data_IF_411974057737
#
_entry.id   IF_411974057737
#
_cell.length_a   1.000
_cell.length_b   1.000
_cell.length_c   1.000
_cell.angle_alpha   90.00
_cell.angle_beta   90.00
_cell.angle_gamma   90.00
#
_symmetry.space_group_name_H-M   'P 1'
#
loop_
_entity.id
_entity.type
_entity.pdbx_description
1 polymer ?
#
# COMPACT_ATOMS: atom_id res chain seq x y z
N UNK A 1 26.34 24.78 -4.25
CA UNK A 1 25.61 23.18 -4.00
C UNK A 1 25.59 22.81 -4.64
N UNK A 2 25.51 21.87 -4.97
CA UNK A 2 24.80 20.45 -5.77
C UNK A 2 23.80 20.36 -6.02
N UNK A 3 23.07 20.29 -6.89
CA UNK A 3 21.00 20.09 -6.90
C UNK A 3 20.90 18.89 -6.58
N UNK A 4 20.09 18.00 -6.00
CA UNK A 4 19.82 17.03 -5.14
C UNK A 4 19.37 16.53 -6.57
N UNK A 5 19.31 15.29 -6.84
CA UNK A 5 18.69 14.23 -7.82
C UNK A 5 17.32 14.21 -7.59
N UNK A 6 16.39 14.01 -8.13
CA UNK A 6 14.77 13.59 -8.06
C UNK A 6 14.95 12.23 -8.04
N UNK A 7 14.34 10.66 -7.81
CA UNK A 7 14.45 9.57 -8.72
C UNK A 7 12.78 9.31 -8.75
N UNK A 8 12.38 8.95 -9.43
CA UNK A 8 11.02 8.49 -9.92
C UNK A 8 11.24 6.74 -9.62
N UNK A 9 10.31 5.71 -9.45
CA UNK A 9 9.73 4.64 -9.41
C UNK A 9 9.16 4.30 -10.34
N UNK A 10 8.83 3.66 -11.41
CA UNK A 10 8.23 3.09 -12.73
C UNK A 10 7.58 1.64 -12.31
N UNK A 11 6.73 1.06 -11.41
CA UNK A 11 6.34 -0.17 -11.28
C UNK A 11 5.15 -0.33 -12.28
N UNK A 12 4.55 -1.79 -12.10
CA UNK A 12 3.47 -2.03 -12.65
C UNK A 12 3.47 -3.61 -13.27
N UNK A 13 2.79 -4.10 -13.17
CA UNK A 13 2.53 -5.78 -13.93
C UNK A 13 2.89 -5.67 -15.43
N UNK A 14 3.72 -6.78 -16.17
CA UNK A 14 4.01 -6.99 -17.51
C UNK A 14 2.68 -6.74 -18.34
N UNK A 15 2.97 -5.64 -18.94
CA UNK A 15 1.93 -5.27 -20.59
C UNK A 15 1.20 -4.32 -20.24
N UNK A 16 1.37 -3.72 -18.84
CA UNK A 16 0.67 -2.46 -18.29
C UNK A 16 1.06 -1.50 -19.15
N UNK A 17 2.00 -1.41 -19.76
CA UNK A 17 2.41 0.05 -20.63
C UNK A 17 3.30 1.12 -19.86
N UNK A 18 4.60 0.59 -19.14
CA UNK A 18 5.72 0.78 -18.78
C UNK A 18 6.32 1.54 -19.86
N UNK A 19 7.12 0.60 -20.40
CA UNK A 19 8.27 0.96 -21.21
C UNK A 19 7.36 1.92 -22.43
N UNK A 20 5.96 1.62 -22.32
CA UNK A 20 5.08 2.94 -23.26
C UNK A 20 5.04 4.10 -22.93
N UNK A 21 5.18 4.47 -21.33
CA UNK A 21 5.58 5.50 -20.80
C UNK A 21 6.32 6.37 -20.56
N UNK A 22 7.72 5.30 -20.49
CA UNK A 22 9.13 5.39 -20.21
C UNK A 22 9.23 5.99 -21.78
N UNK A 23 8.93 5.47 -22.77
CA UNK A 23 9.41 6.05 -24.11
C UNK A 23 8.92 7.45 -23.79
N UNK A 24 7.27 7.98 -23.86
CA UNK A 24 6.44 8.74 -23.73
C UNK A 24 7.23 10.15 -22.90
N UNK A 25 7.79 9.66 -21.67
CA UNK A 25 8.74 10.78 -20.79
C UNK A 25 9.56 10.73 -21.96
N UNK A 26 10.18 9.72 -21.89
CA UNK A 26 11.95 10.54 -23.08
C UNK A 26 11.65 11.14 -24.16
N UNK A 27 10.46 11.11 -24.98
CA UNK A 27 9.81 11.85 -25.85
C UNK A 27 9.60 13.27 -25.62
N UNK A 28 9.34 13.67 -24.25
CA UNK A 28 8.50 14.76 -24.22
C UNK A 28 9.19 15.21 -23.14
N UNK A 29 11.14 15.55 -22.91
CA UNK A 29 11.57 15.95 -21.90
C UNK A 29 11.40 17.15 -20.88
N UNK A 30 10.29 18.39 -21.42
CA UNK A 30 10.62 19.66 -21.15
C UNK A 30 11.79 19.98 -20.57
N UNK A 31 12.58 19.37 -21.45
CA UNK A 31 14.38 20.46 -20.79
C UNK A 31 15.26 19.71 -19.62
N UNK A 32 14.17 18.53 -19.26
CA UNK A 32 15.18 17.79 -18.08
C UNK A 32 16.05 16.76 -18.87
N UNK A 33 17.19 16.75 -18.32
CA UNK A 33 18.19 15.36 -18.46
C UNK A 33 17.82 14.25 -18.03
N UNK A 34 16.91 13.08 -18.69
CA UNK A 34 16.54 12.15 -17.75
C UNK A 34 17.52 10.94 -18.00
N UNK A 35 18.22 10.18 -16.73
CA UNK A 35 18.96 9.37 -16.67
C UNK A 35 17.90 8.35 -16.54
N UNK A 36 18.00 6.82 -17.17
CA UNK A 36 16.69 5.46 -17.18
C UNK A 36 17.76 4.49 -16.76
N UNK A 37 17.56 3.61 -14.86
CA UNK A 37 17.75 2.74 -15.18
C UNK A 37 16.84 1.66 -15.31
N UNK A 38 16.80 1.19 -16.14
CA UNK A 38 16.09 -0.44 -16.78
C UNK A 38 16.57 -1.39 -15.65
N UNK A 39 15.85 -2.22 -15.28
CA UNK A 39 15.75 -3.74 -14.27
C UNK A 39 15.19 -4.60 -15.65
N UNK A 40 15.68 -5.77 -16.10
CA UNK A 40 14.95 -6.53 -16.86
C UNK A 40 15.05 -7.77 -16.31
N UNK A 41 15.01 -9.10 -16.11
CA UNK A 41 15.63 -9.89 -15.89
C UNK A 41 15.47 -11.23 -16.57
N UNK A 42 16.45 -10.90 -17.53
CA UNK A 42 17.06 -11.56 -18.87
C UNK A 42 18.24 -11.32 -19.29
N UNK A 43 19.17 -12.58 -20.05
CA UNK A 43 20.05 -12.19 -21.08
C UNK A 43 19.67 -11.49 -21.99
N UNK A 44 18.90 -10.89 -22.16
CA UNK A 44 18.43 -10.02 -23.49
C UNK A 44 17.35 -9.14 -22.62
N UNK A 45 18.02 -7.92 -22.44
CA UNK A 45 17.15 -6.45 -22.37
C UNK A 45 16.20 -6.27 -23.22
N UNK A 46 15.06 -6.33 -23.60
CA UNK A 46 14.37 -6.31 -24.72
C UNK A 46 13.58 -5.09 -24.35
N UNK A 47 13.53 -4.20 -23.17
CA UNK A 47 12.96 -2.96 -22.70
C UNK A 47 14.10 -2.22 -23.38
N UNK A 48 15.51 -1.93 -22.74
CA UNK A 48 16.37 -1.38 -23.31
C UNK A 48 16.28 -1.25 -25.00
N UNK A 49 16.30 -2.66 -25.74
CA UNK A 49 16.22 -2.74 -27.29
C UNK A 49 15.17 -1.91 -27.78
N UNK A 50 13.87 -1.91 -26.74
CA UNK A 50 12.62 -1.44 -27.77
C UNK A 50 12.70 -0.17 -27.27
N UNK A 51 13.57 0.55 -25.98
CA UNK A 51 13.80 2.01 -26.22
C UNK A 51 14.84 2.50 -27.15
N UNK A 52 15.51 1.80 -27.67
CA UNK A 52 16.65 2.40 -28.41
C UNK A 52 16.05 2.24 -30.04
N UNK A 53 15.16 1.08 -30.30
CA UNK A 53 14.57 0.41 -31.63
C UNK A 53 13.70 2.25 -31.63
N UNK A 54 12.91 2.23 -30.77
CA UNK A 54 11.50 3.61 -30.72
C UNK A 54 12.33 4.59 -31.47
N UNK A 55 13.12 4.83 -31.50
CA UNK A 55 13.72 6.25 -32.34
C UNK A 55 14.32 7.20 -31.16
N UNK A 56 14.02 6.90 -30.05
CA UNK A 56 14.08 8.05 -29.17
C UNK A 56 15.55 8.41 -28.66
N UNK A 57 16.36 7.41 -28.99
CA UNK A 57 17.77 7.51 -29.31
C UNK A 57 18.68 7.53 -30.36
N UNK A 58 18.80 8.46 -31.14
CA UNK A 58 19.76 8.74 -32.17
C UNK A 58 21.31 8.54 -31.06
N UNK A 59 22.06 7.54 -31.61
CA UNK A 59 23.17 6.73 -30.99
C UNK A 59 23.97 8.22 -30.41
N UNK A 60 23.55 9.27 -30.53
CA UNK A 60 25.07 10.13 -30.30
C UNK A 60 24.04 11.16 -29.07
N UNK A 61 23.06 11.04 -28.31
CA UNK A 61 22.48 11.85 -27.17
C UNK A 61 22.89 10.74 -26.04
N UNK A 62 23.81 11.09 -25.15
CA UNK A 62 24.67 10.58 -23.60
C UNK A 62 23.03 10.63 -22.62
N UNK A 63 21.51 10.45 -23.10
CA UNK A 63 20.55 10.66 -22.27
C UNK A 63 19.94 9.33 -22.01
N UNK A 64 20.49 8.20 -22.26
CA UNK A 64 20.02 6.93 -22.10
C UNK A 64 21.42 6.33 -21.14
N UNK A 65 21.69 5.92 -20.43
CA UNK A 65 22.26 4.81 -19.47
C UNK A 65 21.32 3.68 -19.47
N UNK A 66 21.64 3.28 -20.06
CA UNK A 66 21.03 1.61 -20.61
C UNK A 66 21.65 0.51 -19.67
N UNK A 67 22.09 0.81 -18.57
CA UNK A 67 22.75 -0.08 -17.47
C UNK A 67 22.44 -1.94 -16.95
N UNK A 68 23.26 -2.83 -18.24
CA UNK A 68 23.07 -4.36 -18.34
C UNK A 68 23.84 -4.49 -17.27
N UNK A 69 23.27 -4.67 -16.06
CA UNK A 69 23.74 -5.93 -14.80
C UNK A 69 22.44 -5.83 -14.49
N UNK A 70 22.17 -7.29 -14.51
CA UNK A 70 21.32 -8.65 -13.48
C UNK A 70 19.85 -7.86 -12.86
N UNK A 71 19.45 -9.15 -12.18
CA UNK A 71 18.10 -9.30 -11.41
C UNK A 71 18.29 -8.43 -10.51
N UNK A 72 17.86 -7.02 -10.32
CA UNK A 72 17.47 -5.98 -8.71
C UNK A 72 17.07 -6.79 -7.83
N UNK A 73 16.31 -7.95 -8.17
CA UNK A 73 15.45 -8.61 -7.36
C UNK A 73 16.37 -9.58 -6.35
N UNK A 74 17.59 -9.58 -6.03
CA UNK A 74 18.82 -10.71 -5.35
C UNK A 74 19.82 -10.28 -4.88
N UNK A 75 20.12 -9.34 -5.50
CA UNK A 75 21.76 -9.04 -4.81
C UNK A 75 21.40 -7.82 -5.05
N UNK A 76 20.69 -6.95 -4.24
CA UNK A 76 20.09 -5.54 -4.88
C UNK A 76 20.70 -4.14 -4.17
N UNK A 77 21.72 -4.17 -3.47
CA UNK A 77 21.71 -3.21 -2.80
C UNK A 77 22.91 -2.66 -3.23
N UNK A 78 23.95 -3.15 -3.35
CA UNK A 78 25.19 -2.55 -4.22
C UNK A 78 24.90 -2.52 -5.51
N UNK A 79 24.63 -3.40 -6.42
CA UNK A 79 24.44 -2.71 -7.89
C UNK A 79 23.75 -1.76 -7.81
N UNK A 80 22.44 -0.96 -7.33
CA UNK A 80 21.59 0.05 -7.42
C UNK A 80 22.32 1.35 -7.17
N UNK A 81 23.32 0.81 -5.79
CA UNK A 81 23.89 1.89 -5.04
C UNK A 81 25.59 2.58 -6.68
N UNK A 82 26.42 1.35 -6.67
CA UNK A 82 27.02 2.27 -7.58
C UNK A 82 26.68 2.36 -8.82
N UNK A 83 25.69 1.86 -9.54
CA UNK A 83 24.83 2.65 -10.44
C UNK A 83 24.24 4.17 -10.20
N UNK A 84 23.58 4.40 -9.09
CA UNK A 84 22.96 5.42 -8.57
C UNK A 84 24.49 6.38 -8.78
N UNK A 85 25.48 6.63 -7.84
CA UNK A 85 26.69 6.78 -7.70
C UNK A 85 27.51 7.15 -9.24
N UNK A 86 27.64 6.48 -10.16
CA UNK A 86 27.77 6.06 -11.42
C UNK A 86 27.06 7.69 -11.92
N UNK A 87 25.98 7.81 -12.15
CA UNK A 87 25.16 8.73 -12.61
C UNK A 87 25.58 9.74 -12.25
N UNK A 88 25.49 10.09 -10.67
CA UNK A 88 25.23 11.68 -10.29
C UNK A 88 26.81 11.92 -10.24
N UNK A 89 27.31 10.95 -10.06
CA UNK A 89 28.90 11.39 -10.87
C UNK A 89 29.38 12.39 -11.98
N UNK A 90 28.49 11.40 -12.82
CA UNK A 90 28.33 12.46 -14.06
C UNK A 90 28.28 14.09 -14.51
N UNK A 91 27.52 14.07 -13.74
CA UNK A 91 26.99 15.68 -13.58
C UNK A 91 25.58 16.21 -14.36
N UNK A 92 25.88 15.09 -15.62
CA UNK A 92 25.09 15.63 -16.82
C UNK A 92 23.75 15.27 -16.46
N UNK A 93 22.78 14.75 -15.58
CA UNK A 93 21.57 14.45 -15.43
C UNK A 93 20.88 15.20 -14.18
N UNK A 94 19.52 15.81 -15.04
CA UNK A 94 18.75 15.88 -13.90
C UNK A 94 17.51 15.75 -13.06
N UNK A 95 17.53 14.35 -13.56
CA UNK A 95 16.46 13.31 -12.97
C UNK A 95 16.89 12.13 -13.31
N UNK A 96 16.46 10.72 -12.24
CA UNK A 96 16.72 9.35 -12.48
C UNK A 96 15.42 9.09 -12.45
N UNK A 97 15.07 7.98 -13.68
CA UNK A 97 13.93 7.17 -13.42
C UNK A 97 14.53 5.60 -13.63
N UNK A 98 13.41 5.19 -12.31
CA UNK A 98 13.98 3.14 -11.70
C UNK A 98 12.84 2.82 -12.74
N UNK A 99 12.99 1.87 -13.77
CA UNK A 99 11.85 0.84 -14.13
C UNK A 99 12.06 -0.48 -13.53
N UNK A 100 11.23 -0.93 -12.89
CA UNK A 100 11.19 -2.10 -11.95
C UNK A 100 10.69 -3.31 -12.67
N UNK A 101 11.33 -3.90 -12.55
CA UNK A 101 10.66 -5.69 -13.25
C UNK A 101 9.10 -5.69 -13.32
N UNK A 102 8.33 -6.24 -14.24
CA UNK A 102 7.16 -6.06 -14.28
C UNK A 102 6.35 -7.13 -12.69
N UNK A 103 7.46 -7.94 -12.63
CA UNK A 103 7.25 -9.09 -11.56
C UNK A 103 8.63 -8.78 -9.88
N UNK A 104 8.49 -7.83 -9.95
CA UNK A 104 9.55 -7.23 -8.95
C UNK A 104 8.20 -6.12 -8.14
N UNK A 105 9.12 -6.32 -6.51
CA UNK A 105 7.56 -5.37 -5.75
C UNK A 105 8.80 -3.81 -5.95
N UNK A 106 8.46 -2.67 -5.74
CA UNK A 106 8.32 -1.41 -5.50
C UNK A 106 9.80 -1.24 -4.62
N UNK A 107 8.75 -2.20 -3.22
CA UNK A 107 9.59 -1.39 -1.42
C UNK A 107 11.12 -1.79 -1.63
N UNK A 108 12.03 -2.95 -1.37
CA UNK A 108 12.99 -2.89 -1.86
C UNK A 108 14.14 -2.25 -2.42
N UNK A 109 13.47 -1.31 -3.39
CA UNK A 109 14.11 0.04 -4.12
C UNK A 109 14.04 0.65 -3.76
N UNK A 110 12.85 1.16 -2.74
CA UNK A 110 12.33 2.33 -2.64
C UNK A 110 13.27 2.13 -0.71
N UNK A 111 13.60 1.47 -0.07
CA UNK A 111 14.02 0.94 1.15
C UNK A 111 15.70 1.45 0.77
N UNK A 112 15.93 0.70 -0.39
CA UNK A 112 17.56 0.72 -0.96
C UNK A 112 18.21 2.36 -0.84
N UNK A 113 16.60 3.38 -1.37
CA UNK A 113 17.14 4.79 -2.08
C UNK A 113 16.89 5.50 -0.83
N UNK A 114 15.86 4.90 0.59
CA UNK A 114 15.91 5.84 1.60
C UNK A 114 17.22 5.48 2.83
N UNK A 115 17.51 4.18 2.34
CA UNK A 115 18.74 3.92 3.32
C UNK A 115 20.28 4.73 3.05
N UNK A 116 19.62 5.18 1.64
CA UNK A 116 20.94 5.99 1.30
C UNK A 116 20.88 7.58 1.61
N UNK A 117 19.23 8.20 1.77
CA UNK A 117 19.39 9.60 2.46
C UNK A 117 19.49 9.69 3.48
N UNK A 118 19.23 8.44 4.59
CA UNK A 118 19.74 8.73 5.45
C UNK A 118 20.91 8.81 6.23
N UNK A 119 21.84 7.56 5.28
CA UNK A 119 23.04 7.83 5.51
C UNK A 119 24.04 8.97 5.16
N UNK A 120 23.33 9.74 4.29
CA UNK A 120 23.99 11.51 3.85
C UNK A 120 23.52 12.13 5.51
N UNK A 121 22.25 11.86 6.36
CA UNK A 121 21.68 12.85 7.11
C UNK A 121 23.40 12.60 8.09
N UNK A 122 22.98 11.08 8.49
CA UNK A 122 24.24 10.33 9.81
C UNK A 122 25.28 11.16 9.56
N UNK A 123 25.81 11.15 8.51
CA UNK A 123 27.08 11.58 8.07
C UNK A 123 27.29 13.05 7.54
N UNK A 124 26.22 13.71 7.95
CA UNK A 124 26.08 15.24 7.64
C UNK A 124 26.72 15.81 6.15
N UNK A 125 26.59 14.75 5.20
CA UNK A 125 26.65 14.79 4.04
C UNK A 125 25.86 15.12 3.09
N UNK A 126 26.12 15.85 2.00
CA UNK A 126 25.42 17.15 0.99
C UNK A 126 24.33 15.58 0.27
N UNK A 127 22.87 15.96 0.48
CA UNK A 127 22.13 15.16 0.01
C UNK A 127 22.44 15.22 -1.19
N UNK A 128 22.69 14.14 -2.19
CA UNK A 128 22.86 14.16 -4.02
C UNK A 128 21.81 13.48 -4.40
N UNK A 129 20.54 12.80 -4.11
CA UNK A 129 19.76 12.55 -4.65
C UNK A 129 18.60 12.31 -3.65
N UNK A 130 17.39 11.70 -3.85
CA UNK A 130 15.83 11.79 -3.06
C UNK A 130 15.62 11.12 -4.23
N UNK A 131 13.95 10.00 -3.23
CA UNK A 131 13.56 9.63 -3.53
C UNK A 131 12.29 10.76 -4.22
N UNK A 132 11.79 10.70 -5.44
CA UNK A 132 10.54 12.03 -5.31
C UNK A 132 9.10 11.20 -5.60
N UNK A 133 8.76 10.04 -6.39
CA UNK A 133 7.80 8.99 -6.39
C UNK A 133 7.57 8.07 -6.54
N UNK A 134 6.99 7.07 -6.07
CA UNK A 134 6.38 5.82 -7.20
C UNK A 134 5.08 5.80 -7.74
N UNK A 135 5.56 5.71 -8.75
CA UNK A 135 4.67 5.73 -10.00
C UNK A 135 3.93 4.29 -10.52
N UNK A 136 3.03 3.62 -10.34
CA UNK A 136 2.05 2.11 -10.44
C UNK A 136 1.98 2.42 -12.10
N UNK A 137 1.75 1.76 -12.88
CA UNK A 137 1.32 1.52 -14.45
C UNK A 137 0.34 0.41 -14.24
N UNK A 138 -1.01 0.55 -14.32
CA UNK A 138 -1.94 -0.30 -13.98
C UNK A 138 -2.76 -0.25 -14.80
N UNK A 139 -2.75 -1.71 -15.82
CA UNK A 139 -3.90 -1.83 -16.85
C UNK A 139 -5.17 -2.24 -16.69
N UNK A 140 -6.61 -1.18 -16.95
CA UNK A 140 -7.21 -1.93 -16.65
C UNK A 140 -8.70 -2.38 -17.34
N UNK A 141 -8.04 -3.22 -18.12
CA UNK A 141 -8.62 -4.16 -18.26
C UNK A 141 -8.33 -5.51 -17.74
N UNK A 142 -7.47 -5.56 -17.62
CA UNK A 142 -6.85 -7.04 -16.62
C UNK A 142 -6.78 -6.83 -15.29
N UNK A 143 -7.56 -5.79 -15.27
CA UNK A 143 -7.57 -5.35 -13.28
C UNK A 143 -9.25 -5.65 -13.30
N UNK A 144 -10.11 -4.79 -14.57
CA UNK A 144 -11.45 -5.69 -14.76
C UNK A 144 -11.71 -6.88 -15.22
N UNK A 145 -10.58 -7.97 -15.74
CA UNK A 145 -11.26 -8.99 -15.83
C UNK A 145 -10.43 -10.18 -14.16
N UNK A 146 -9.12 -9.31 -13.22
CA UNK A 146 -8.88 -10.51 -12.20
C UNK A 146 -10.18 -9.82 -11.60
N UNK A 147 -11.01 -8.89 -11.00
CA UNK A 147 -11.69 -8.72 -10.22
C UNK A 147 -13.34 -8.64 -10.43
N UNK A 148 -13.75 -8.70 -11.49
CA UNK A 148 -15.25 -8.28 -12.06
C UNK A 148 -15.70 -10.08 -12.68
N UNK A 149 -14.75 -10.35 -13.29
CA UNK A 149 -15.08 -11.93 -13.68
C UNK A 149 -14.88 -12.97 -12.98
N UNK A 150 -15.99 -13.16 -12.30
CA UNK A 150 -16.25 -14.35 -11.63
C UNK A 150 -16.26 -15.77 -12.48
N UNK A 151 -15.15 -15.76 -13.64
CA UNK A 151 -15.06 -16.69 -14.37
C UNK A 151 -13.49 -17.44 -13.87
N UNK A 152 -13.54 -18.59 -14.01
CA UNK A 152 -12.43 -19.59 -13.76
C UNK A 152 -11.50 -19.96 -14.33
N UNK A 153 -10.30 -18.65 -13.75
CA UNK A 153 -8.77 -18.67 -14.44
C UNK A 153 -8.31 -19.63 -13.60
N UNK A 154 -8.36 -20.98 -13.75
CA UNK A 154 -7.71 -21.89 -12.67
C UNK A 154 -6.41 -22.12 -13.34
N UNK A 155 -5.34 -21.53 -12.56
CA UNK A 155 -4.43 -22.11 -12.73
C UNK A 155 -3.33 -21.37 -11.84
N UNK A 156 -2.54 -22.46 -10.92
CA UNK A 156 -1.71 -21.96 -9.37
C UNK A 156 -0.53 -20.89 -9.73
N UNK A 157 -0.45 -20.47 -11.04
CA UNK A 157 0.63 -19.29 -11.49
C UNK A 157 -0.14 -18.31 -11.80
N UNK A 158 -1.38 -17.80 -11.38
CA UNK A 158 -1.94 -16.60 -11.55
C UNK A 158 -2.12 -15.87 -10.42
N UNK A 159 -1.86 -17.00 -9.24
CA UNK A 159 -2.28 -16.10 -7.81
C UNK A 159 -1.13 -15.62 -7.42
N UNK A 160 0.09 -15.70 -7.66
CA UNK A 160 1.35 -14.66 -7.62
C UNK A 160 1.32 -13.66 -8.33
N UNK A 161 0.58 -13.75 -9.40
CA UNK A 161 0.25 -12.59 -10.10
C UNK A 161 -0.66 -11.29 -9.92
N UNK A 162 -1.81 -11.97 -8.71
CA UNK A 162 -2.90 -10.77 -8.14
C UNK A 162 -1.87 -10.50 -6.83
N UNK A 163 -1.25 -11.10 -6.55
CA UNK A 163 -0.67 -10.59 -5.04
C UNK A 163 0.14 -9.59 -5.73
N UNK A 164 1.07 -9.82 -6.55
CA UNK A 164 1.93 -8.59 -6.29
C UNK A 164 1.39 -7.41 -7.37
N UNK A 165 0.53 -7.72 -8.28
CA UNK A 165 -0.64 -6.46 -8.85
C UNK A 165 -0.80 -5.58 -7.80
N UNK A 166 -1.17 -6.49 -6.29
CA UNK A 166 -1.80 -5.35 -5.56
C UNK A 166 -0.93 -5.12 -4.51
N UNK A 167 0.39 -5.47 -4.40
CA UNK A 167 1.21 -5.05 -3.56
C UNK A 167 1.68 -3.68 -4.63
N UNK A 168 1.91 -3.72 -5.95
CA UNK A 168 2.33 -2.88 -6.75
C UNK A 168 1.42 -1.96 -6.81
N UNK A 169 0.34 -1.50 -6.31
CA UNK A 169 -0.82 -0.70 -6.01
C UNK A 169 -0.73 -0.10 -4.72
N UNK A 170 -0.66 -0.94 -3.76
CA UNK A 170 -0.86 -0.46 -2.07
C UNK A 170 0.55 0.51 -2.32
N UNK A 171 2.15 0.18 -2.73
CA UNK A 171 2.77 1.17 -2.31
C UNK A 171 3.36 1.83 -3.65
N UNK A 172 2.34 3.06 -3.80
CA UNK A 172 2.40 4.13 -4.55
C UNK A 172 1.83 4.93 -4.21
N UNK A 173 2.57 6.75 -4.97
CA UNK A 173 1.78 8.02 -4.74
C UNK A 173 0.82 7.89 -5.90
N UNK A 174 1.04 7.50 -7.65
CA UNK A 174 0.49 7.62 -8.61
C UNK A 174 -0.07 6.68 -9.41
N UNK A 175 -1.20 6.09 -9.47
CA UNK A 175 -1.59 4.91 -10.15
C UNK A 175 -1.54 6.02 -11.99
N UNK A 176 -1.09 5.00 -12.64
CA UNK A 176 -1.62 5.55 -14.41
C UNK A 176 -2.44 4.34 -14.56
N UNK A 177 -3.28 4.50 -14.81
CA UNK A 177 -4.47 3.69 -14.94
C UNK A 177 -4.97 3.59 -16.62
N UNK A 178 -3.94 2.80 -17.16
CA UNK A 178 -3.60 2.43 -18.68
C UNK A 178 -4.86 2.02 -19.41
N UNK A 179 -5.07 1.99 -20.75
CA UNK A 179 -6.23 1.33 -21.62
C UNK A 179 -7.60 1.32 -21.60
N UNK A 180 -7.91 2.41 -20.65
CA UNK A 180 -9.45 2.66 -20.68
C UNK A 180 -10.48 2.80 -21.79
N UNK A 181 -9.44 2.37 -22.81
CA UNK A 181 -10.67 2.40 -23.81
C UNK A 181 -11.02 1.33 -24.40
N UNK A 182 -10.12 -0.04 -23.24
CA UNK A 182 -10.45 -1.23 -23.28
C UNK A 182 -11.80 -1.80 -22.54
N UNK A 183 -12.40 -1.08 -21.55
CA UNK A 183 -13.29 -1.03 -20.75
C UNK A 183 -14.30 -0.59 -20.56
N UNK A 184 -15.58 -0.53 -20.74
CA UNK A 184 -17.39 -0.07 -20.27
C UNK A 184 -16.83 0.70 -19.60
N UNK A 185 -17.66 1.85 -19.38
CA UNK A 185 -17.63 3.35 -18.21
C UNK A 185 -18.23 2.05 -16.55
N UNK A 186 -18.72 1.17 -16.80
CA UNK A 186 -19.26 0.67 -15.30
C UNK A 186 -17.73 0.26 -14.70
N UNK A 187 -17.33 -1.14 -15.81
CA UNK A 187 -15.76 -1.89 -15.62
C UNK A 187 -14.92 -0.62 -14.91
N UNK A 188 -14.91 0.29 -15.66
CA UNK A 188 -13.53 1.46 -15.21
C UNK A 188 -14.01 2.24 -14.11
N UNK A 189 -15.12 2.47 -13.72
CA UNK A 189 -15.82 2.94 -12.42
C UNK A 189 -15.49 1.77 -11.05
N UNK A 190 -15.96 0.51 -11.26
CA UNK A 190 -15.76 -0.46 -10.60
C UNK A 190 -14.41 -0.77 -10.14
N UNK A 191 -13.26 -0.96 -11.32
CA UNK A 191 -11.89 -1.01 -11.59
C UNK A 191 -11.20 0.43 -10.33
N UNK A 192 -11.34 1.25 -10.41
CA UNK A 192 -11.08 2.81 -10.04
C UNK A 192 -11.11 2.37 -8.32
N UNK A 193 -12.98 1.83 -8.17
CA UNK A 193 -13.35 1.53 -6.47
C UNK A 193 -12.20 0.40 -6.00
N UNK A 194 -12.06 0.01 -6.67
CA UNK A 194 -10.91 -0.88 -6.23
C UNK A 194 -9.20 -0.25 -5.98
N UNK A 195 -9.34 0.27 -6.66
CA UNK A 195 -7.69 0.78 -6.89
C UNK A 195 -7.91 1.96 -5.69
N UNK A 196 -9.30 2.61 -5.10
CA UNK A 196 -9.38 3.37 -3.85
C UNK A 196 -9.01 2.75 -2.68
N UNK A 197 -9.80 1.37 -2.61
CA UNK A 197 -9.64 0.54 -0.99
C UNK A 197 -8.25 -0.04 -1.56
N UNK A 198 -8.27 0.17 -1.79
CA UNK A 198 -6.33 -1.02 -1.97
C UNK A 198 -5.12 0.55 -1.52
N UNK A 199 -5.50 1.92 -2.30
CA UNK A 199 -4.76 2.92 -1.84
C UNK A 199 -5.11 4.32 -2.16
N UNK A 200 -6.03 4.45 -0.87
CA UNK A 200 -7.13 5.95 -1.24
C UNK A 200 -6.08 6.96 -1.27
N UNK A 201 -4.99 7.21 -0.73
CA UNK A 201 -4.32 8.47 -1.14
C UNK A 201 -3.60 8.27 -2.48
N UNK A 202 -3.52 7.47 -3.71
CA UNK A 202 -3.12 7.61 -4.75
C UNK A 202 -3.63 8.11 -5.54
N UNK A 203 -2.79 9.21 -6.40
CA UNK A 203 -3.49 10.27 -7.17
C UNK A 203 -3.46 9.40 -8.76
N UNK A 204 -4.53 8.85 -9.01
CA UNK A 204 -5.19 8.08 -10.33
C UNK A 204 -5.24 9.25 -11.31
N UNK A 205 -4.35 9.04 -12.38
CA UNK A 205 -4.52 9.26 -13.75
C UNK A 205 -5.27 8.12 -14.59
N UNK A 206 -6.17 8.39 -15.32
CA UNK A 206 -7.07 7.95 -16.38
C UNK A 206 -6.29 7.91 -17.74
N UNK A 207 -6.32 7.43 -18.31
CA UNK A 207 -4.89 7.76 -19.98
C UNK A 207 -5.22 6.38 -20.89
N UNK A 208 -5.23 6.33 -22.39
CA UNK A 208 -4.90 5.45 -22.88
C UNK A 208 -3.31 5.71 -23.54
N UNK A 209 -2.83 4.37 -24.02
CA UNK A 209 -1.04 5.04 -24.57
C UNK A 209 0.01 5.43 -23.58
N UNK A 210 -0.16 5.43 -22.15
CA UNK A 210 0.09 6.23 -21.34
C UNK A 210 0.52 7.53 -21.38
N UNK A 211 -0.26 8.42 -22.09
CA UNK A 211 -0.38 9.92 -22.56
C UNK A 211 -0.27 10.55 -21.25
N UNK A 212 0.38 11.00 -20.32
CA UNK A 212 0.28 11.80 -19.36
C UNK A 212 1.26 12.85 -18.87
N UNK A 213 0.92 14.46 -18.79
CA UNK A 213 1.39 15.30 -18.34
C UNK A 213 2.71 15.03 -17.09
N UNK A 214 3.82 15.32 -17.93
CA UNK A 214 5.18 15.52 -16.78
C UNK A 214 4.99 15.44 -15.77
N UNK A 215 4.31 16.87 -15.26
CA UNK A 215 3.82 17.37 -14.06
C UNK A 215 3.81 16.39 -13.23
N UNK A 216 2.33 15.29 -13.32
CA UNK A 216 1.97 14.29 -12.52
C UNK A 216 2.98 13.04 -12.26
N UNK A 217 4.18 13.30 -12.88
CA UNK A 217 4.91 11.97 -12.54
C UNK A 217 6.54 13.07 -11.93
N UNK A 218 6.84 13.85 -12.55
CA UNK A 218 7.95 14.59 -12.27
C UNK A 218 8.10 15.59 -11.87
N UNK A 219 9.26 15.54 -10.30
CA UNK A 219 9.31 16.50 -9.38
C UNK A 219 8.06 17.15 -8.55
N UNK A 220 7.36 15.45 -8.33
CA UNK A 220 5.84 15.51 -7.61
C UNK A 220 6.22 15.85 -6.11
N UNK A 221 7.71 15.47 -5.16
CA UNK A 221 7.50 15.28 -4.00
C UNK A 221 6.43 14.95 -3.47
N UNK A 222 5.76 13.56 -3.85
CA UNK A 222 5.14 13.09 -3.56
C UNK A 222 5.41 12.26 -2.23
N UNK A 223 6.66 11.36 -2.40
CA UNK A 223 7.47 10.45 -1.50
C UNK A 223 7.57 11.04 -0.21
N UNK A 224 7.14 10.25 0.89
CA UNK A 224 7.05 9.79 1.97
C UNK A 224 7.50 8.90 2.56
N UNK A 225 8.08 7.59 2.85
CA UNK A 225 8.27 6.62 3.32
C UNK A 225 7.20 6.03 4.34
N UNK A 226 6.92 6.89 5.47
CA UNK A 226 5.93 6.76 6.92
C UNK A 226 4.71 6.44 6.46
N UNK A 227 4.65 7.59 5.31
CA UNK A 227 3.19 8.03 4.59
C UNK A 227 2.69 7.01 4.16
N UNK A 228 3.68 6.04 2.76
CA UNK A 228 3.17 5.42 2.14
C UNK A 228 3.23 3.68 2.78
N UNK A 229 3.93 3.70 3.61
CA UNK A 229 3.59 2.31 4.71
C UNK A 229 2.52 2.60 5.09
N UNK A 230 1.99 3.69 5.89
CA UNK A 230 0.65 3.80 6.02
C UNK A 230 -0.49 4.09 5.32
N UNK A 231 -0.22 4.40 4.06
CA UNK A 231 -1.26 4.47 3.11
C UNK A 231 -2.24 4.00 2.57
N UNK A 232 -1.49 2.23 2.67
CA UNK A 232 -2.47 1.13 2.26
C UNK A 232 -4.04 1.27 2.73
N UNK A 233 -4.92 0.74 1.88
CA UNK A 233 -6.05 0.84 2.70
C UNK A 233 -6.51 -0.15 3.84
N UNK A 234 -5.85 -1.41 3.56
CA UNK A 234 -5.87 -2.16 4.95
C UNK A 234 -4.91 -1.65 6.57
N UNK A 235 -4.20 -0.89 5.78
CA UNK A 235 -3.40 0.03 7.38
C UNK A 235 -3.79 0.95 7.60
N UNK A 236 -4.37 2.19 6.72
CA UNK A 236 -5.70 2.95 7.23
C UNK A 236 -6.65 2.50 7.99
N UNK A 237 -7.54 1.04 7.95
CA UNK A 237 -8.78 0.87 8.54
C UNK A 237 -8.38 0.22 9.90
N UNK A 238 -7.06 -0.56 9.54
CA UNK A 238 -6.35 -0.91 11.25
C UNK A 238 -6.23 -0.04 12.15
N UNK A 239 -5.35 1.09 11.62
CA UNK A 239 -4.81 2.15 12.87
C UNK A 239 -6.66 2.94 13.36
N UNK A 240 -7.35 3.62 11.92
CA UNK A 240 -8.74 3.81 12.38
C UNK A 240 -9.70 3.60 12.90
N UNK A 241 -9.72 1.84 12.83
CA UNK A 241 -10.81 0.92 13.89
C UNK A 241 -10.07 0.77 15.59
N UNK A 242 -12.00 1.56 15.97
CA UNK A 242 -12.20 1.52 17.84
C UNK A 242 -12.71 -0.02 18.13
N UNK A 243 -12.58 -0.87 18.95
CA UNK A 243 -13.39 -1.57 19.53
C UNK A 243 -15.01 -0.81 19.86
N UNK A 244 -16.03 -1.64 19.22
CA UNK A 244 -17.16 -0.94 19.75
C UNK A 244 -17.26 -1.17 21.16
N UNK A 245 -16.87 -1.82 21.50
CA UNK A 245 -16.79 -2.09 23.76
C UNK A 245 -15.83 -0.94 24.14
N UNK A 246 -15.35 -0.26 23.59
CA UNK A 246 -14.38 1.15 23.73
C UNK A 246 -15.42 2.00 23.75
N UNK A 247 -15.79 2.11 22.55
CA UNK A 247 -16.80 3.41 23.11
C UNK A 247 -17.44 3.90 24.23
N UNK A 248 -16.71 4.00 25.16
CA UNK A 248 -17.25 4.94 26.37
C UNK A 248 -17.84 6.40 25.79
N UNK A 249 -18.81 5.77 26.23
CA UNK A 249 -19.62 7.31 25.98
C UNK A 249 -19.44 8.59 26.52
N UNK A 250 -18.42 9.16 25.84
CA UNK A 250 -18.03 10.67 26.02
C UNK A 250 -19.33 11.56 26.40
N UNK A 251 -20.09 11.00 27.69
CA UNK A 251 -21.47 12.04 28.12
C UNK A 251 -20.42 13.68 28.05
N UNK A 252 -21.31 14.47 27.24
CA UNK A 252 -20.76 15.64 27.65
C UNK A 252 -20.31 16.19 29.14
N UNK A 253 -19.31 16.54 29.11
CA UNK A 253 -18.48 16.93 30.31
C UNK A 253 -19.22 17.91 31.34
N UNK A 254 -20.69 17.99 31.87
CA UNK A 254 -21.11 18.54 32.68
C UNK A 254 -22.26 17.30 33.56
N UNK A 255 -21.97 15.98 33.52
CA UNK A 255 -22.32 14.43 34.24
C UNK A 255 -21.82 14.23 35.57
N UNK A 256 -21.83 15.30 36.68
CA UNK A 256 -20.88 14.77 37.85
C UNK A 256 -21.47 13.47 38.09
N UNK A 257 -20.98 12.56 38.19
CA UNK A 257 -21.23 11.27 39.12
C UNK A 257 -21.30 11.15 40.34
N UNK A 258 -22.12 11.53 40.80
CA UNK A 258 -22.76 10.81 42.14
C UNK A 258 -23.08 9.47 41.76
N UNK A 259 -23.13 8.37 42.25
CA UNK A 259 -23.28 7.05 42.54
C UNK A 259 -24.90 7.15 42.93
N UNK A 260 -25.71 6.52 41.97
CA UNK A 260 -27.03 6.25 42.39
C UNK A 260 -28.21 7.44 41.39
N UNK A 261 -27.97 7.36 40.17
CA UNK A 261 -29.29 8.00 39.49
C UNK A 261 -29.84 7.34 38.26
N UNK A 262 -30.82 6.55 37.63
CA UNK A 262 -31.44 6.12 36.38
C UNK A 262 -31.52 7.58 36.05
N UNK A 263 -30.71 7.49 34.46
CA UNK A 263 -31.22 8.86 33.96
C UNK A 263 -32.40 9.18 33.02
N UNK A 264 -33.07 9.32 33.71
CA UNK A 264 -34.78 9.99 32.84
C UNK A 264 -34.40 10.83 32.15
N UNK A 265 -34.55 10.88 31.02
CA UNK A 265 -35.03 12.09 30.07
C UNK A 265 -35.98 12.21 29.92
N UNK A 266 -37.08 12.84 29.83
CA UNK A 266 -38.59 13.48 30.08
C UNK A 266 -37.90 14.20 28.78
N UNK A 267 -38.57 13.78 27.67
CA UNK A 267 -38.52 15.19 26.25
C UNK A 267 -40.25 15.76 26.92
N UNK A 268 -40.32 17.05 27.34
CA UNK A 268 -41.09 18.17 27.30
C UNK A 268 -40.89 18.88 26.14
N UNK A 269 -41.86 18.92 25.19
CA UNK A 269 -41.89 20.03 24.28
C UNK A 269 -41.31 21.68 24.67
N UNK A 270 -40.53 22.17 24.16
CA UNK A 270 -41.15 23.41 23.59
C UNK A 270 -39.48 24.38 23.29
N UNK A 271 -39.77 24.81 21.92
CA UNK A 271 -39.18 25.74 21.65
C UNK A 271 -37.47 26.28 22.10
N UNK A 272 -36.44 26.09 21.38
CA UNK A 272 -35.09 26.65 21.32
C UNK A 272 -34.13 26.50 21.43
N UNK A 273 -33.49 25.09 22.09
CA UNK A 273 -32.33 24.96 22.07
C UNK A 273 -31.31 24.67 20.94
N UNK A 274 -30.89 24.91 20.01
CA UNK A 274 -29.77 24.51 19.13
C UNK A 274 -28.49 23.98 19.82
N UNK A 275 -29.05 22.38 20.07
CA UNK A 275 -27.95 21.60 20.66
C UNK A 275 -26.82 21.64 19.59
N UNK A 276 -25.61 22.27 19.66
CA UNK A 276 -24.17 21.83 18.96
C UNK A 276 -23.51 21.00 19.29
N UNK A 277 -24.13 19.29 19.98
CA UNK A 277 -23.37 18.50 19.64
C UNK A 277 -23.46 17.91 18.18
N UNK A 278 -22.53 18.98 17.40
CA UNK A 278 -22.22 18.49 15.66
C UNK A 278 -20.99 17.62 15.57
N UNK A 279 -20.70 16.54 16.09
CA UNK A 279 -19.62 15.82 16.00
C UNK A 279 -20.44 14.44 14.99
N UNK A 280 -20.73 14.78 13.52
CA UNK A 280 -20.99 14.10 12.43
C UNK A 280 -19.27 14.07 12.45
N UNK A 281 -19.13 12.88 12.91
CA UNK A 281 -18.19 11.63 12.29
C UNK A 281 -18.42 11.15 10.63
N UNK A 282 -18.53 11.91 10.10
CA UNK A 282 -18.51 11.24 8.53
C UNK A 282 -17.79 10.51 8.61
N UNK A 283 -18.01 9.39 9.08
CA UNK A 283 -16.59 8.11 8.29
C UNK A 283 -16.61 8.38 6.81
N UNK A 284 -15.48 8.61 6.23
CA UNK A 284 -15.30 8.51 4.81
C UNK A 284 -15.24 7.29 4.43
N UNK A 285 -16.50 6.37 4.53
CA UNK A 285 -17.19 5.19 3.88
C UNK A 285 -17.52 5.48 3.03
N UNK A 286 -18.67 6.48 2.81
CA UNK A 286 -19.27 6.80 1.82
C UNK A 286 -19.11 6.57 -0.09
N UNK A 287 -17.96 6.60 -0.55
CA UNK A 287 -17.67 6.23 -1.74
C UNK A 287 -17.08 5.09 -2.72
N UNK A 288 -16.95 4.00 -1.43
CA UNK A 288 -16.67 2.57 -1.70
C UNK A 288 -18.06 1.95 -1.86
N UNK A 289 -18.76 2.49 -1.33
CA UNK A 289 -19.93 1.32 -1.15
C UNK A 289 -21.19 1.77 -2.59
N UNK A 290 -21.06 2.62 -3.31
CA UNK A 290 -21.39 2.85 -4.47
C UNK A 290 -21.34 1.77 -5.45
N UNK A 291 -20.78 0.85 -5.36
CA UNK A 291 -20.21 -0.54 -6.26
C UNK A 291 -20.29 -1.58 -5.78
N UNK A 292 -19.99 -1.21 -4.44
CA UNK A 292 -20.42 -2.86 -3.62
C UNK A 292 -19.06 -2.99 -3.20
N UNK A 293 -18.09 -2.49 -3.17
CA UNK A 293 -16.77 -2.72 -2.66
C UNK A 293 -16.74 -2.52 -1.00
N UNK A 294 -16.51 -3.28 0.07
CA UNK A 294 -17.10 -3.01 1.24
C UNK A 294 -15.72 -3.97 1.92
N UNK A 295 -15.50 -3.00 3.02
CA UNK A 295 -14.14 -2.81 3.83
C UNK A 295 -14.18 -2.96 5.62
N UNK A 296 -13.97 -3.91 5.88
CA UNK A 296 -14.28 -4.25 7.32
C UNK A 296 -12.94 -4.75 8.38
N UNK A 297 -13.10 -4.41 9.21
CA UNK A 297 -11.77 -4.82 10.47
C UNK A 297 -12.65 -5.92 11.32
N UNK A 298 -12.08 -7.09 11.21
CA UNK A 298 -12.43 -8.51 12.26
C UNK A 298 -11.47 -7.91 13.10
N UNK A 299 -11.94 -8.19 14.54
CA UNK A 299 -10.86 -7.84 15.97
C UNK A 299 -11.52 -8.75 17.10
N UNK A 300 -10.68 -8.92 17.84
CA UNK A 300 -10.82 -9.99 18.96
C UNK A 300 -9.63 -9.90 19.89
N UNK A 301 -9.65 -9.87 21.35
CA UNK A 301 -8.55 -10.41 22.22
C UNK A 301 -8.17 -11.13 22.21
N UNK A 302 -9.07 -12.42 22.51
CA UNK A 302 -8.63 -13.56 22.65
C UNK A 302 -7.62 -14.30 21.02
N UNK A 303 -6.84 -15.13 22.22
CA UNK A 303 -6.28 -15.78 20.62
C UNK A 303 -6.33 -17.01 20.18
N UNK A 304 -6.79 -17.16 18.97
CA UNK A 304 -7.09 -18.14 17.73
C UNK A 304 -6.23 -19.69 17.79
N UNK A 305 -7.03 -20.72 17.75
CA UNK A 305 -6.75 -22.05 17.68
C UNK A 305 -5.81 -22.00 16.47
N UNK A 306 -4.74 -22.25 16.02
CA UNK A 306 -3.62 -22.16 15.55
C UNK A 306 -4.00 -23.74 14.35
N UNK A 307 -4.82 -24.53 14.70
CA UNK A 307 -5.15 -25.49 13.56
C UNK A 307 -6.49 -25.16 13.05
N UNK A 308 -6.96 -24.91 13.71
CA UNK A 308 -8.54 -24.23 13.07
C UNK A 308 -8.04 -23.39 12.27
N UNK A 309 -7.07 -22.17 12.39
CA UNK A 309 -6.62 -21.38 11.78
C UNK A 309 -6.11 -21.63 10.24
N UNK A 310 -5.29 -22.89 10.42
CA UNK A 310 -4.76 -23.71 9.02
C UNK A 310 -5.77 -24.09 8.43
N UNK A 311 -6.69 -24.66 8.87
CA UNK A 311 -7.94 -25.04 8.26
C UNK A 311 -8.65 -24.41 7.52
N UNK A 312 -8.88 -23.31 8.33
CA UNK A 312 -9.45 -22.22 7.67
C UNK A 312 -9.11 -21.73 6.73
N UNK A 313 -7.58 -21.35 6.51
CA UNK A 313 -6.75 -20.79 5.51
C UNK A 313 -6.35 -21.18 4.52
N UNK A 314 -6.82 -23.13 4.52
CA UNK A 314 -6.37 -24.01 3.66
C UNK A 314 -7.32 -24.37 2.82
N UNK A 315 -8.60 -23.55 2.62
CA UNK A 315 -10.16 -23.89 1.97
C UNK A 315 -9.81 -22.82 0.83
N UNK A 316 -10.39 -22.96 -0.21
CA UNK A 316 -11.15 -21.68 -1.25
C UNK A 316 -11.50 -20.55 -0.55
N UNK A 317 -11.07 -19.43 -0.74
CA UNK A 317 -12.03 -18.54 -0.11
C UNK A 317 -13.04 -17.84 -1.35
N UNK A 318 -13.96 -16.92 -0.96
CA UNK A 318 -14.75 -16.38 -1.66
C UNK A 318 -14.17 -15.39 -2.89
N UNK A 319 -13.82 -15.76 -4.03
CA UNK A 319 -13.04 -14.72 -5.13
C UNK A 319 -13.68 -13.36 -5.01
N UNK A 320 -14.73 -12.88 -4.18
CA UNK A 320 -15.49 -11.65 -4.16
C UNK A 320 -14.32 -11.06 -2.62
N UNK A 321 -13.19 -12.05 -2.21
CA UNK A 321 -12.10 -11.43 -1.05
C UNK A 321 -11.09 -10.87 -2.09
N UNK A 322 -10.84 -9.80 -2.29
CA UNK A 322 -9.71 -9.05 -2.68
C UNK A 322 -8.26 -8.88 -2.39
N UNK A 323 -8.70 -8.75 -0.75
CA UNK A 323 -7.25 -8.38 0.09
C UNK A 323 -7.98 -8.40 1.52
N UNK A 324 -7.15 -9.54 2.45
CA UNK A 324 -7.06 -9.58 3.98
C UNK A 324 -6.08 -9.38 4.56
N UNK A 325 -5.88 -8.64 5.47
CA UNK A 325 -4.15 -7.96 6.23
C UNK A 325 -4.74 -7.73 7.16
N UNK A 326 -3.77 -8.27 8.30
CA UNK A 326 -3.69 -7.57 9.92
C UNK A 326 -2.83 -8.89 10.78
N UNK A 327 -3.05 -7.97 12.00
CA UNK A 327 -1.75 -9.30 12.66
C UNK A 327 -3.02 -10.38 13.77
N UNK A 328 -2.77 -11.45 14.10
CA UNK A 328 -3.05 -12.58 14.72
C UNK A 328 -1.72 -13.38 16.19
N UNK A 329 -2.70 -13.69 16.99
CA UNK A 329 -1.55 -14.33 17.56
C UNK A 329 -2.48 -16.03 17.99
N UNK A 330 -1.80 -16.94 18.29
CA UNK A 330 -2.68 -18.36 18.83
C UNK A 330 -2.46 -18.95 20.08
N UNK A 331 -3.24 -19.80 20.64
CA UNK A 331 -3.27 -19.94 21.84
C UNK A 331 -2.20 -20.76 22.16
N UNK A 332 -1.57 -21.84 21.27
CA UNK A 332 -0.42 -22.49 21.49
C UNK A 332 1.15 -21.92 21.43
N UNK A 333 0.75 -20.67 21.19
CA UNK A 333 2.23 -19.33 21.22
C UNK A 333 1.68 -17.95 21.38
N UNK A 334 1.34 -17.62 22.63
CA UNK A 334 0.69 -16.50 23.10
C UNK A 334 1.79 -15.33 22.95
N UNK A 335 2.87 -16.00 22.82
CA UNK A 335 3.91 -14.50 23.21
C UNK A 335 4.49 -14.23 21.78
N UNK A 336 4.24 -14.65 20.64
CA UNK A 336 4.21 -14.07 19.39
C UNK A 336 3.26 -14.00 18.64
N UNK A 337 3.35 -12.45 17.79
CA UNK A 337 2.14 -12.30 17.16
C UNK A 337 2.85 -12.53 15.49
N UNK A 338 1.78 -12.87 15.14
CA UNK A 338 1.77 -13.54 13.14
C UNK A 338 1.15 -12.26 12.47
N UNK A 339 1.94 -11.83 11.22
CA UNK A 339 1.37 -11.26 10.21
C UNK A 339 0.49 -12.00 9.07
N UNK A 340 -1.14 -11.83 9.62
CA UNK A 340 -1.68 -12.92 7.87
C UNK A 340 -1.47 -12.46 6.64
N UNK A 341 -1.60 -12.50 5.69
CA UNK A 341 -1.98 -11.68 4.47
C UNK A 341 -2.63 -12.69 3.47
N UNK A 342 -3.27 -12.40 2.55
CA UNK A 342 -3.89 -12.97 1.26
C UNK A 342 -4.40 -11.68 0.30
N UNK A 343 -3.72 -12.33 -0.79
CA UNK A 343 -4.32 -11.45 -2.06
C UNK A 343 -4.14 -12.45 -2.87
N UNK A 344 -5.36 -12.10 -3.53
CA UNK A 344 -5.97 -13.67 -4.67
C UNK A 344 -6.00 -15.09 -3.81
N UNK A 345 -5.94 -16.40 -4.14
CA UNK A 345 -6.18 -17.35 -3.49
C UNK A 345 -4.85 -17.73 -2.48
N UNK A 346 -3.44 -16.56 -3.12
CA UNK A 346 -2.12 -16.90 -1.87
C UNK A 346 -2.94 -16.32 -0.76
N UNK A 347 -2.21 -17.16 0.69
CA UNK A 347 -2.07 -16.89 1.82
C UNK A 347 -1.11 -17.05 2.56
N UNK A 348 -0.31 -15.89 2.99
CA UNK A 348 0.65 -16.35 3.95
C UNK A 348 0.20 -15.91 5.55
N UNK A 349 0.93 -16.61 6.25
CA UNK A 349 1.02 -16.43 7.76
C UNK A 349 2.60 -16.21 8.04
N UNK A 350 3.50 -15.13 8.70
CA UNK A 350 4.68 -15.04 8.54
C UNK A 350 4.40 -14.62 10.41
N UNK A 351 5.69 -14.68 10.89
CA UNK A 351 5.90 -13.98 12.31
C UNK A 351 6.40 -12.76 12.34
N UNK A 352 5.84 -12.12 12.80
CA UNK A 352 5.67 -10.14 12.91
C UNK A 352 6.69 -10.21 14.60
N UNK A 353 7.41 -10.88 15.10
CA UNK A 353 7.82 -10.76 16.32
C UNK A 353 6.94 -10.98 17.90
N UNK A 354 7.85 -10.81 18.99
CA UNK A 354 6.85 -10.69 19.83
C UNK A 354 5.94 -9.59 20.48
N UNK A 355 4.75 -9.93 21.07
CA UNK A 355 4.02 -9.05 21.71
C UNK A 355 4.84 -7.65 22.81
N UNK A 356 4.45 -6.70 23.05
CA UNK A 356 5.61 -5.71 23.77
C UNK A 356 4.93 -6.23 25.23
N UNK A 357 3.35 -6.83 25.67
CA UNK A 357 3.54 -7.16 26.79
C UNK A 357 4.33 -8.49 26.98
N UNK A 358 4.59 -9.04 26.33
CA UNK A 358 5.68 -10.48 26.29
C UNK A 358 7.41 -9.90 26.82
N UNK A 359 7.56 -8.89 27.16
CA UNK A 359 8.98 -8.32 26.89
C UNK A 359 8.96 -7.72 28.12
N UNK A 360 10.62 -7.58 28.73
CA UNK A 360 10.32 -6.83 30.31
C UNK A 360 10.15 -5.68 30.22
N UNK A 361 9.86 -5.28 31.67
CA UNK A 361 9.01 -4.44 32.47
C UNK A 361 9.83 -3.07 31.83
N UNK A 362 10.82 -2.91 31.90
CA UNK A 362 11.77 -1.65 31.77
C UNK A 362 11.47 -1.85 30.16
N UNK A 363 11.34 -2.70 28.80
CA UNK A 363 11.60 -2.32 27.74
C UNK A 363 9.86 -1.83 27.07
N UNK A 364 9.02 -2.73 28.14
CA UNK A 364 8.05 -2.03 27.51
C UNK A 364 7.77 -0.91 28.28
N UNK A 365 8.04 -0.11 29.10
CA UNK A 365 8.05 1.23 29.66
C UNK A 365 8.61 2.37 28.76
N UNK A 366 9.82 1.97 28.21
CA UNK A 366 10.85 2.57 27.12
C UNK A 366 9.88 2.78 26.01
N UNK A 367 9.30 1.50 25.54
CA UNK A 367 8.90 1.39 24.05
C UNK A 367 7.36 2.48 24.25
N UNK A 368 6.43 2.56 25.22
CA UNK A 368 5.69 2.86 25.30
C UNK A 368 5.37 4.45 25.46
N UNK A 369 6.68 4.97 26.31
CA UNK A 369 7.12 6.31 26.57
C UNK A 369 7.65 6.79 25.39
N UNK A 370 8.35 5.98 24.40
CA UNK A 370 8.68 6.53 22.73
C UNK A 370 7.45 6.43 22.12
N UNK A 371 6.28 5.75 21.89
CA UNK A 371 5.35 5.84 21.42
C UNK A 371 3.72 5.55 21.91
N UNK A 372 3.18 7.12 22.08
CA UNK A 372 2.21 6.93 22.88
C UNK A 372 1.10 6.41 22.62
N UNK A 373 1.15 6.52 20.70
CA UNK A 373 -0.25 5.77 20.36
C UNK A 373 -0.16 4.39 21.02
N UNK A 374 0.22 3.15 21.18
CA UNK A 374 0.54 2.21 21.92
C UNK A 374 -0.72 2.15 22.96
N UNK A 375 -0.42 2.97 23.79
CA UNK A 375 -1.47 3.38 24.73
C UNK A 375 -3.14 3.16 24.15
N UNK A 376 -3.34 3.62 23.40
CA UNK A 376 -4.50 3.53 22.68
C UNK A 376 -5.38 2.34 22.26
N UNK A 377 -4.09 1.40 21.73
CA UNK A 377 -4.83 -0.22 21.55
C UNK A 377 -4.18 -1.31 23.07
N UNK A 378 -3.79 -0.49 24.24
CA UNK A 378 -3.42 -1.32 25.26
C UNK A 378 -4.34 -1.79 26.20
N UNK A 379 -4.83 -2.79 26.51
CA UNK A 379 -5.88 -3.54 27.19
C UNK A 379 -5.32 -4.01 28.60
N UNK A 380 -5.66 -4.17 29.73
CA UNK A 380 -4.92 -4.28 30.91
C UNK A 380 -4.27 -5.68 31.66
N UNK A 381 -5.36 -6.73 30.90
CA UNK A 381 -5.24 -8.15 30.84
C UNK A 381 -4.62 -8.30 29.81
N UNK A 382 -4.54 -8.25 28.64
CA UNK A 382 -4.15 -8.42 26.92
C UNK A 382 -2.82 -7.45 26.74
N UNK A 383 -2.52 -6.95 27.37
CA UNK A 383 -1.89 -5.51 26.64
C UNK A 383 -1.85 -5.21 25.25
N UNK A 384 -0.84 -5.18 24.72
CA UNK A 384 -1.24 -4.87 23.07
C UNK A 384 -1.81 -6.35 22.16
N UNK A 385 -1.64 -7.32 23.02
CA UNK A 385 -2.38 -8.61 22.23
C UNK A 385 -3.47 -8.06 21.42
N UNK A 386 -3.48 -8.88 20.06
CA UNK A 386 -4.67 -9.04 19.53
C UNK A 386 -4.64 -9.77 18.20
N UNK A 387 -6.07 -9.92 17.85
CA UNK A 387 -6.59 -10.70 16.24
C UNK A 387 -6.99 -9.34 15.76
N UNK A 388 -6.78 -8.82 14.58
CA UNK A 388 -6.73 -7.71 14.03
C UNK A 388 -6.77 -7.57 12.63
N UNK A 389 -7.62 -8.08 11.89
CA UNK A 389 -7.61 -8.08 10.28
C UNK A 389 -8.35 -7.68 9.20
N UNK A 390 -8.36 -6.85 8.39
CA UNK A 390 -8.88 -5.92 7.21
C UNK A 390 -9.08 -6.65 6.51
N UNK A 391 -10.26 -7.41 6.06
CA UNK A 391 -11.18 -7.64 5.01
C UNK A 391 -11.43 -6.27 3.52
N UNK A 392 -11.10 -6.88 2.81
CA UNK A 392 -11.61 -5.53 1.46
C UNK A 392 -11.87 -6.84 0.39
N UNK A 393 -13.27 -6.29 -0.13
CA UNK A 393 -14.14 -7.13 -1.16
C UNK A 393 -15.59 -6.45 -1.37
N UNK A 394 -15.79 -7.85 -2.85
CA UNK A 394 -16.78 -7.28 -3.15
C UNK A 394 -18.11 -8.00 -3.13
N UNK A 395 -19.55 -7.20 -2.30
CA UNK A 395 -19.77 -7.80 -1.57
C UNK A 395 -20.07 -8.86 -0.84
N UNK A 396 -19.19 -8.25 0.25
CA UNK A 396 -18.69 -9.39 1.31
C UNK A 396 -19.49 -8.53 2.19
N UNK A 397 -19.54 -9.32 3.53
CA UNK A 397 -20.55 -8.43 5.13
C UNK A 397 -19.44 -9.40 5.77
N UNK A 398 -19.10 -8.12 6.68
CA UNK A 398 -18.54 -8.94 8.32
C UNK A 398 -19.09 -9.83 8.77
N UNK A 399 -20.46 -10.30 9.14
CA UNK A 399 -21.14 -11.04 9.85
C UNK A 399 -20.82 -12.26 9.27
N UNK A 400 -20.95 -12.74 7.85
CA UNK A 400 -20.63 -13.86 7.03
C UNK A 400 -19.03 -13.90 7.62
N UNK A 401 -17.84 -13.13 7.64
CA UNK A 401 -16.62 -13.69 7.76
C UNK A 401 -16.34 -13.59 9.23
N UNK A 402 -16.89 -12.62 9.99
CA UNK A 402 -16.81 -12.98 11.44
C UNK A 402 -17.44 -14.25 12.24
N UNK A 403 -18.19 -14.67 11.44
CA UNK A 403 -18.96 -16.26 12.12
C UNK A 403 -18.14 -17.46 12.12
N UNK A 404 -17.45 -17.19 10.75
CA UNK A 404 -16.24 -18.59 10.68
C UNK A 404 -14.98 -18.36 11.49
N UNK A 405 -14.74 -16.98 11.90
CA UNK A 405 -13.70 -16.43 12.44
C UNK A 405 -13.66 -16.80 13.92
N UNK A 406 -15.00 -16.35 14.57
CA UNK A 406 -15.34 -16.91 15.85
C UNK A 406 -15.29 -18.24 16.61
N UNK A 407 -15.26 -19.39 15.15
CA UNK A 407 -15.35 -20.64 15.47
C UNK A 407 -13.95 -20.92 15.64
N UNK A 408 -13.03 -20.31 15.31
CA UNK A 408 -11.71 -20.55 15.32
C UNK A 408 -10.77 -20.37 16.94
#
# INVERSE_FOLDING_TARGET
MKKSIPITILTGYLGSGKTTLLNHILNNQEGYKIAVIVNDIGEVNIDADLIQKGGVVSGKDDSLVALQNGCICCTLNTDLLEQLQDIIETEKFDYILIEASGICEPIPIAQTICALEDAYEEYKMPKLCYLDGIVSVVDAKRLSDEFNSGAELLNDTQDDITKLIIEQIEFCNTIILNKIDEVSKEELDSVRDVLLALQPNANIIETNYAKVDLKNILETKLFDFERIATSSGWYKEIDEYIPEDEEEHHCCGHCHHDEEHECHCDHDHDEHHECHCGHHHEHGHDHVEEYGINTFVYYRREPMDRKKFYEYISKPWPKKIIRAKGITYFDDDKNMSYMFEQAGSLKDLTEAGPWLVSESPDFQKEVREANPDIERDWDEFYGDKMVKIVFIGKGITKEEISKDLDEI
#
